data_IF_232883805018
#
_entry.id   IF_232883805018
#
_cell.length_a   1.000
_cell.length_b   1.000
_cell.length_c   1.000
_cell.angle_alpha   90.00
_cell.angle_beta   90.00
_cell.angle_gamma   90.00
#
_symmetry.space_group_name_H-M   'P 1'
#
loop_
_entity.id
_entity.type
_entity.pdbx_description
1 polymer ?
#
# COMPACT_ATOMS: atom_id res chain seq x y z
N UNK A 1 17.11 -0.54 -7.68
CA UNK A 1 16.04 -1.22 -7.03
C UNK A 1 15.68 -0.61 -6.10
N UNK A 2 14.18 -0.59 -5.98
CA UNK A 2 13.34 -0.17 -4.55
C UNK A 2 12.56 -1.52 -3.70
N UNK A 3 12.63 -1.66 -2.80
CA UNK A 3 11.57 -2.71 -1.91
C UNK A 3 10.90 -1.96 -1.02
N UNK A 4 9.42 -2.08 -1.03
CA UNK A 4 8.34 -1.70 0.05
C UNK A 4 7.88 -3.06 0.73
N UNK A 5 7.55 -3.10 1.85
CA UNK A 5 6.72 -3.39 2.37
C UNK A 5 5.26 -2.72 2.93
N UNK A 6 3.89 -2.91 2.89
CA UNK A 6 3.11 -2.04 3.60
C UNK A 6 1.98 -3.66 4.35
N UNK A 7 1.52 -3.30 5.56
CA UNK A 7 0.65 -3.87 6.57
C UNK A 7 -0.08 -2.83 6.60
N UNK A 8 -1.52 -3.14 6.52
CA UNK A 8 -2.74 -2.31 6.57
C UNK A 8 -3.95 -2.96 6.71
N UNK A 9 -4.97 -2.60 8.17
CA UNK A 9 -5.49 -3.64 8.39
C UNK A 9 -7.22 -3.65 7.26
N UNK A 10 -7.35 -4.30 7.36
CA UNK A 10 -8.43 -4.17 5.88
C UNK A 10 -9.77 -3.78 6.48
N UNK A 11 -9.92 -3.01 7.69
CA UNK A 11 -11.14 -2.58 8.50
C UNK A 11 -10.76 -1.05 7.42
N UNK A 12 -9.57 -0.87 8.33
CA UNK A 12 -9.08 0.46 7.27
C UNK A 12 -9.11 0.75 6.15
N UNK A 13 -9.62 0.02 5.07
CA UNK A 13 -9.50 -0.57 3.26
C UNK A 13 -11.30 -0.53 3.26
N UNK A 14 -12.15 -1.34 4.28
CA UNK A 14 -13.79 -1.50 3.77
C UNK A 14 -14.22 -0.92 4.63
N UNK A 15 -13.73 -0.52 5.67
CA UNK A 15 -14.93 -0.41 7.18
C UNK A 15 -15.28 -1.26 7.84
N UNK A 16 -15.06 -2.41 7.63
CA UNK A 16 -15.24 -3.55 8.30
C UNK A 16 -14.31 -4.88 8.62
N UNK A 17 -14.70 -5.71 9.93
CA UNK A 17 -13.47 -6.21 9.61
C UNK A 17 -13.60 -7.35 9.82
N UNK A 18 -15.04 -7.90 9.34
CA UNK A 18 -15.61 -9.48 8.77
C UNK A 18 -15.76 -9.64 6.96
N UNK A 19 -15.50 -11.21 6.69
CA UNK A 19 -15.82 -10.93 5.02
C UNK A 19 -16.87 -10.46 4.38
N UNK A 20 -17.38 -9.68 3.17
CA UNK A 20 -18.08 -9.06 2.49
C UNK A 20 -19.52 -10.18 2.45
N UNK A 21 -20.30 -9.45 3.09
CA UNK A 21 -21.88 -10.03 3.02
C UNK A 21 -22.81 -9.28 2.27
N UNK A 22 -22.74 -8.11 2.14
CA UNK A 22 -23.70 -7.53 1.13
C UNK A 22 -22.82 -6.74 0.00
N UNK A 23 -23.76 -7.09 -1.27
CA UNK A 23 -23.08 -6.34 -2.74
C UNK A 23 -22.51 -4.67 -2.78
N UNK A 24 -22.70 -3.97 -1.83
CA UNK A 24 -22.13 -3.24 -1.54
C UNK A 24 -20.28 -3.73 -0.72
N UNK A 25 -20.26 -4.26 -0.05
CA UNK A 25 -19.21 -4.74 0.79
C UNK A 25 -18.53 -5.93 -0.68
N UNK A 26 -18.74 -6.53 -1.60
CA UNK A 26 -18.24 -7.67 -2.28
C UNK A 26 -17.50 -6.16 -3.36
N UNK A 27 -18.35 -5.44 -3.75
CA UNK A 27 -17.97 -4.47 -5.16
C UNK A 27 -16.65 -3.45 -4.02
N UNK A 28 -16.71 -3.01 -2.77
CA UNK A 28 -15.91 -2.53 -2.54
C UNK A 28 -14.59 -3.71 -2.06
N UNK A 29 -14.22 -4.84 -1.89
CA UNK A 29 -14.00 -5.55 -2.11
C UNK A 29 -12.78 -5.98 -3.68
N UNK A 30 -14.00 -6.36 -4.60
CA UNK A 30 -13.68 -6.08 -5.65
C UNK A 30 -12.75 -5.37 -6.23
N UNK A 31 -13.07 -3.85 -5.60
CA UNK A 31 -12.71 -2.71 -6.19
C UNK A 31 -11.19 -2.55 -5.93
N UNK A 32 -11.21 -2.69 -4.30
CA UNK A 32 -9.71 -3.07 -4.14
C UNK A 32 -8.96 -4.19 -4.68
N UNK A 33 -9.15 -4.90 -5.23
CA UNK A 33 -8.50 -5.95 -5.26
C UNK A 33 -7.91 -5.25 -6.69
N UNK A 34 -8.68 -4.65 -7.22
CA UNK A 34 -8.63 -4.21 -8.87
C UNK A 34 -7.38 -3.14 -8.72
N UNK A 35 -8.03 -2.39 -7.86
CA UNK A 35 -6.58 -1.28 -7.94
C UNK A 35 -5.45 -1.75 -7.28
N UNK A 36 -5.57 -2.72 -6.76
CA UNK A 36 -3.90 -2.98 -6.40
C UNK A 36 -2.98 -3.81 -7.65
N UNK A 37 -3.90 -4.45 -8.56
CA UNK A 37 -3.04 -4.27 -9.90
C UNK A 37 -1.82 -2.89 -10.27
N UNK A 38 -1.79 -2.29 -9.54
CA UNK A 38 -0.64 -1.41 -9.87
C UNK A 38 -0.28 -0.14 -8.89
N UNK A 39 0.94 -0.03 -8.09
CA UNK A 39 1.25 0.79 -7.00
C UNK A 39 0.61 2.27 -7.30
N UNK A 40 0.60 2.50 -7.85
CA UNK A 40 0.32 4.13 -8.55
C UNK A 40 -1.44 4.30 -7.46
N UNK A 41 -1.82 3.02 -7.09
CA UNK A 41 -3.32 3.28 -6.19
C UNK A 41 -3.33 3.48 -4.97
N UNK A 42 -1.92 2.90 -4.27
CA UNK A 42 -1.93 3.75 -3.03
C UNK A 42 -0.09 4.43 -2.70
N UNK A 43 0.54 4.74 -3.51
CA UNK A 43 1.47 5.53 -3.61
C UNK A 43 1.82 6.01 -4.71
N UNK A 44 3.01 7.28 -4.72
CA UNK A 44 3.55 7.54 -5.66
C UNK A 44 5.06 8.28 -5.76
N UNK A 45 5.70 8.24 -6.60
CA UNK A 45 7.20 8.09 -6.68
C UNK A 45 7.29 9.58 -7.06
N UNK A 46 8.52 9.77 -7.29
CA UNK A 46 9.36 11.05 -7.98
C UNK A 46 9.21 10.69 -9.50
N UNK A 47 8.65 11.56 -10.30
CA UNK A 47 8.71 10.93 -11.53
C UNK A 47 9.92 11.19 -12.51
N UNK A 48 10.97 12.30 -11.78
CA UNK A 48 12.28 12.45 -11.49
C UNK A 48 13.13 10.95 -11.61
N UNK A 49 12.70 10.09 -10.68
CA UNK A 49 13.58 8.83 -10.30
C UNK A 49 13.22 7.88 -11.16
N UNK A 50 12.34 7.83 -12.33
CA UNK A 50 12.02 7.22 -13.53
C UNK A 50 11.79 5.61 -12.76
N UNK A 51 11.24 5.50 -12.25
CA UNK A 51 10.81 4.45 -11.64
C UNK A 51 9.84 3.46 -12.28
N UNK A 52 10.49 1.79 -12.57
CA UNK A 52 9.07 1.36 -13.37
C UNK A 52 8.47 0.09 -12.23
N UNK A 53 7.51 -0.37 -11.91
CA UNK A 53 6.87 -1.34 -11.06
C UNK A 53 7.26 -2.26 -11.84
N UNK A 54 8.44 -3.41 -10.67
CA UNK A 54 9.00 -5.14 -11.09
C UNK A 54 7.72 -5.92 -10.80
N UNK A 55 7.31 -5.97 -9.83
CA UNK A 55 6.76 -6.64 -8.46
C UNK A 55 5.41 -5.81 -7.97
N UNK A 56 4.52 -6.88 -7.95
CA UNK A 56 3.36 -5.93 -7.19
C UNK A 56 2.81 -7.44 -6.45
N UNK A 57 2.31 -7.59 -4.82
CA UNK A 57 1.66 -8.81 -4.42
C UNK A 57 0.84 -8.58 -3.29
N UNK A 58 -0.05 -8.44 -3.53
CA UNK A 58 -1.09 -8.23 -2.47
C UNK A 58 -2.05 -9.55 -1.73
N UNK A 59 -1.43 -9.35 -0.58
CA UNK A 59 -2.01 -10.85 0.09
C UNK A 59 -2.84 -10.73 1.44
N UNK A 60 -3.76 -11.27 1.52
CA UNK A 60 -4.80 -11.37 2.88
C UNK A 60 -5.72 -12.22 2.79
N UNK A 61 -5.97 -12.91 4.03
CA UNK A 61 -6.87 -13.89 4.15
C UNK A 61 -8.60 -13.56 3.66
N UNK A 62 -8.63 -12.77 3.82
CA UNK A 62 -10.08 -12.23 3.15
C UNK A 62 -10.11 -12.17 1.36
N UNK A 63 -9.35 -12.00 1.22
CA UNK A 63 -9.01 -12.21 -0.66
C UNK A 63 -9.06 -13.87 -1.02
N UNK A 64 -8.38 -14.57 -0.17
CA UNK A 64 -9.27 -15.68 -0.12
C UNK A 64 -10.57 -16.38 0.51
N UNK A 65 -11.60 -15.78 0.95
CA UNK A 65 -12.75 -15.75 1.58
C UNK A 65 -12.62 -16.32 3.19
N UNK A 66 -10.88 -16.50 3.60
CA UNK A 66 -11.05 -17.08 4.64
C UNK A 66 -11.13 -16.30 6.35
N UNK A 67 -11.67 -16.37 7.57
CA UNK A 67 -11.77 -15.57 8.15
C UNK A 67 -10.39 -15.73 9.31
N UNK A 68 -9.77 -14.49 9.87
CA UNK A 68 -9.23 -14.28 10.85
C UNK A 68 -9.54 -13.36 11.98
N UNK A 69 -8.95 -13.58 13.17
CA UNK A 69 -9.06 -12.33 14.12
C UNK A 69 -8.90 -11.36 14.24
N UNK A 70 -7.92 -10.69 12.46
CA UNK A 70 -7.33 -9.68 12.47
C UNK A 70 -6.66 -10.09 11.42
N UNK A 71 -7.34 -9.40 10.38
CA UNK A 71 -7.46 -9.41 8.82
C UNK A 71 -6.91 -8.62 8.25
N UNK A 72 -5.27 -8.67 7.69
CA UNK A 72 -4.79 -7.59 7.05
C UNK A 72 -4.25 -7.79 5.80
N UNK A 73 -3.82 -6.84 5.27
CA UNK A 73 -3.68 -6.15 3.98
C UNK A 73 -2.13 -6.47 3.84
N UNK A 74 -1.32 -7.45 3.15
CA UNK A 74 0.27 -7.54 3.19
C UNK A 74 0.05 -6.92 1.70
N UNK A 75 1.11 -5.59 1.40
CA UNK A 75 1.32 -5.33 -0.05
C UNK A 75 2.82 -5.84 0.30
N UNK A 76 3.83 -6.62 -0.97
CA UNK A 76 5.42 -6.31 -0.96
C UNK A 76 5.37 -6.12 -2.82
N UNK A 77 5.90 -4.64 -2.97
CA UNK A 77 6.42 -4.19 -4.02
C UNK A 77 7.71 -3.75 -4.54
N UNK A 78 8.04 -3.77 -5.44
CA UNK A 78 9.35 -3.53 -6.22
C UNK A 78 9.71 -2.98 -7.25
N UNK A 79 10.69 -2.07 -7.31
CA UNK A 79 10.61 -0.72 -8.42
C UNK A 79 12.16 -0.94 -8.96
N UNK A 80 12.10 -0.47 -10.01
CA UNK A 80 14.00 -0.40 -10.56
C UNK A 80 13.09 1.22 -11.03
N UNK A 81 14.61 2.09 -10.51
CA UNK A 81 14.88 3.28 -11.18
C UNK A 81 15.88 3.60 -11.64
N UNK A 82 15.90 4.19 -12.96
CA UNK A 82 16.80 4.85 -13.79
C UNK A 82 17.59 5.86 -13.45
N UNK A 83 16.74 6.35 -12.20
CA UNK A 83 17.43 7.87 -11.78
C UNK A 83 17.28 7.55 -10.07
N UNK A 84 18.02 6.60 -9.16
CA UNK A 84 18.21 6.65 -8.18
C UNK A 84 18.19 7.59 -6.72
N UNK A 85 18.76 8.57 -7.45
CA UNK A 85 19.47 9.87 -6.54
C UNK A 85 17.79 10.74 -6.94
N UNK A 86 17.09 10.75 -7.79
CA UNK A 86 16.01 11.62 -7.65
C UNK A 86 14.78 10.87 -6.93
N UNK A 87 15.43 9.75 -6.51
CA UNK A 87 14.08 9.62 -5.57
C UNK A 87 14.72 10.13 -4.05
N UNK A 88 13.78 10.96 -3.65
CA UNK A 88 13.66 11.89 -2.22
C UNK A 88 13.03 11.62 -1.23
N UNK A 89 11.50 11.44 -2.11
CA UNK A 89 10.78 11.17 -1.16
C UNK A 89 9.23 9.83 -1.92
N UNK A 90 8.75 9.55 -1.18
CA UNK A 90 7.67 8.55 -1.73
C UNK A 90 6.20 8.97 -1.06
N UNK A 91 5.15 9.20 -1.34
CA UNK A 91 3.96 9.45 -0.59
C UNK A 91 2.47 8.78 -0.67
N UNK A 92 2.16 7.92 -0.06
CA UNK A 92 0.96 7.49 0.39
C UNK A 92 0.06 8.42 0.16
N UNK A 93 -0.87 7.82 -1.47
CA UNK A 93 -2.17 8.04 -2.45
C UNK A 93 -3.37 7.43 -0.99
N UNK A 94 -2.93 6.15 -0.45
CA UNK A 94 -4.21 5.13 0.36
C UNK A 94 -4.99 6.51 1.26
N UNK A 95 -4.37 7.02 1.98
CA UNK A 95 -5.18 7.97 3.30
C UNK A 95 -6.38 9.16 2.33
N UNK A 96 -5.88 9.07 0.83
CA UNK A 96 -7.22 10.02 0.31
C UNK A 96 -7.91 9.07 -0.10
N UNK A 97 -7.55 7.74 -0.25
CA UNK A 97 -8.97 6.83 -0.87
C UNK A 97 -9.52 6.43 0.24
N UNK A 98 -9.23 6.35 1.40
CA UNK A 98 -9.91 5.83 2.44
C UNK A 98 -10.00 6.15 3.94
N UNK A 99 -10.61 7.22 4.23
CA UNK A 99 -10.82 8.31 5.42
C UNK A 99 -10.40 7.46 6.53
N UNK A 100 -10.79 5.93 6.66
CA UNK A 100 -10.87 4.98 7.87
C UNK A 100 -9.21 4.78 8.06
N UNK A 101 -8.67 5.14 7.03
CA UNK A 101 -7.30 4.77 7.37
C UNK A 101 -6.34 5.92 8.11
N UNK A 102 -5.81 5.88 9.65
CA UNK A 102 -5.48 6.83 10.37
C UNK A 102 -3.99 7.06 10.60
N UNK A 103 -2.93 5.56 10.19
CA UNK A 103 -1.88 5.37 10.23
C UNK A 103 -1.56 4.00 9.32
N UNK A 104 -0.15 4.34 8.86
CA UNK A 104 0.47 2.98 7.87
C UNK A 104 1.95 3.12 8.33
N UNK A 105 2.13 1.82 8.57
CA UNK A 105 3.41 1.47 8.66
C UNK A 105 4.00 0.85 7.27
N UNK A 106 5.11 1.42 7.37
CA UNK A 106 5.61 1.36 5.78
C UNK A 106 7.37 0.85 6.00
N UNK A 107 7.77 -0.24 5.15
CA UNK A 107 9.27 -0.43 5.67
C UNK A 107 9.81 -0.68 3.86
N UNK A 108 10.65 0.10 3.98
CA UNK A 108 11.20 0.29 2.84
C UNK A 108 12.86 0.26 2.22
N UNK A 109 13.48 -0.86 1.18
CA UNK A 109 14.69 -0.70 1.18
C UNK A 109 15.15 -0.03 0.04
N UNK A 110 15.50 1.17 -0.02
CA UNK A 110 16.05 1.89 -1.33
C UNK A 110 17.94 1.85 -0.87
N UNK A 111 18.07 2.82 -2.43
CA UNK A 111 20.02 3.33 -2.48
C UNK A 111 20.48 3.94 -1.43
N UNK A 112 19.34 4.21 -0.74
CA UNK A 112 20.54 4.81 1.07
C UNK A 112 20.20 4.44 2.35
N UNK A 113 19.89 2.52 2.15
CA UNK A 113 18.94 1.56 3.06
C UNK A 113 17.81 1.63 3.53
N UNK A 114 17.78 0.85 4.75
CA UNK A 114 16.38 0.24 5.19
C UNK A 114 16.02 1.56 5.73
N UNK A 115 14.34 1.86 5.77
CA UNK A 115 13.59 2.94 6.71
C UNK A 115 12.42 1.66 6.82
N UNK A 116 11.96 2.05 8.17
CA UNK A 116 10.51 1.83 9.30
C UNK A 116 10.14 2.91 9.17
N UNK A 117 9.09 3.61 8.80
CA UNK A 117 8.41 4.23 9.40
C UNK A 117 7.05 4.47 9.58
N UNK A 118 5.92 5.03 10.42
CA UNK A 118 4.32 5.14 11.04
C UNK A 118 4.29 6.82 9.81
N UNK A 119 3.39 6.67 8.95
CA UNK A 119 2.75 7.97 8.23
C UNK A 119 1.38 8.43 8.77
N UNK A 120 0.94 9.03 8.72
CA UNK A 120 -0.55 9.45 8.76
C UNK A 120 -1.35 10.67 7.46
N UNK A 121 -2.49 10.34 7.36
CA UNK A 121 -2.87 11.53 6.98
C UNK A 121 -2.54 12.85 6.61
N UNK A 122 -1.79 13.28 7.82
CA UNK A 122 -1.75 14.39 8.13
C UNK A 122 -0.31 14.88 7.72
N UNK A 123 0.60 13.60 7.79
CA UNK A 123 2.31 13.47 7.14
C UNK A 123 1.89 12.22 6.24
N UNK A 124 1.71 12.28 4.92
CA UNK A 124 1.23 10.87 4.07
C UNK A 124 2.62 10.61 3.16
N UNK A 125 3.84 11.32 4.10
CA UNK A 125 5.45 11.46 3.08
C UNK A 125 6.24 10.48 3.94
N UNK A 126 6.94 9.55 3.34
CA UNK A 126 8.11 8.88 3.65
C UNK A 126 9.54 10.22 2.90
N UNK A 127 10.28 10.31 3.72
CA UNK A 127 11.30 11.09 3.21
C UNK A 127 12.63 10.13 3.49
N UNK A 128 13.79 10.15 1.76
CA UNK A 128 14.33 9.16 1.93
C UNK A 128 15.90 9.88 2.63
#
# INVERSE_FOLDING_TARGET
>A
KIIGRFEIPMESLLGHEHLPRTEAQKKAMANLQSGLASADYFMALPAAAQCKQISLKATSSMFEGKKSEHSDLDIDVAFECAQPAALTEMRIALFAKHPTLKSLKVDMVGPKGQKSVTLSAKDPVLRF
#
